data_IF_336075818432
#
_entry.id   IF_336075818432
#
_cell.length_a   1.000
_cell.length_b   1.000
_cell.length_c   1.000
_cell.angle_alpha   90.00
_cell.angle_beta   90.00
_cell.angle_gamma   90.00
#
_symmetry.space_group_name_H-M   'P 1'
#
loop_
_entity.id
_entity.type
_entity.pdbx_description
1 polymer ?
#
# COMPACT_ATOMS: atom_id res chain seq x y z
N UNK A 1 26.97 5.17 -20.46
CA UNK A 1 26.87 5.53 -19.15
C UNK A 1 25.51 5.69 -18.39
N UNK A 2 24.24 6.37 -18.90
CA UNK A 2 23.00 6.08 -18.58
C UNK A 2 22.05 4.80 -18.35
N UNK A 3 22.75 3.88 -19.16
CA UNK A 3 21.66 2.89 -19.05
C UNK A 3 21.33 1.80 -18.26
N UNK A 4 23.19 1.86 -17.13
CA UNK A 4 23.65 1.12 -15.87
C UNK A 4 23.12 1.52 -14.48
N UNK A 5 22.93 2.91 -14.68
CA UNK A 5 22.69 3.67 -13.56
C UNK A 5 20.91 3.65 -13.46
N UNK A 6 20.27 3.68 -14.61
CA UNK A 6 18.82 3.54 -14.70
C UNK A 6 18.26 1.72 -14.67
N UNK A 7 19.23 0.83 -14.96
CA UNK A 7 19.02 -0.82 -14.64
C UNK A 7 19.28 -0.77 -13.26
N UNK A 8 20.74 -0.07 -12.56
CA UNK A 8 20.64 -0.05 -11.02
C UNK A 8 19.55 0.40 -10.14
N UNK A 9 18.88 1.66 -10.36
CA UNK A 9 17.98 1.84 -9.99
C UNK A 9 16.69 1.32 -9.99
N UNK A 10 16.37 0.98 -10.82
CA UNK A 10 15.26 0.07 -11.22
C UNK A 10 15.22 -1.20 -10.35
N UNK A 11 16.51 -2.16 -10.70
CA UNK A 11 16.44 -2.91 -9.44
C UNK A 11 16.48 -2.75 -8.06
N UNK A 12 17.07 -1.24 -7.69
CA UNK A 12 16.83 -1.12 -5.78
C UNK A 12 15.06 -0.92 -6.13
N UNK A 13 14.49 -0.32 -6.72
CA UNK A 13 13.40 -0.54 -6.56
C UNK A 13 12.44 -1.54 -6.51
N UNK A 14 12.84 -2.48 -7.63
CA UNK A 14 12.32 -4.35 -7.81
C UNK A 14 12.46 -4.86 -6.55
N UNK A 15 13.51 -4.17 -5.64
CA UNK A 15 13.92 -5.02 -4.18
C UNK A 15 13.00 -4.39 -3.31
N UNK A 16 12.55 -3.35 -3.40
CA UNK A 16 11.39 -2.43 -2.06
C UNK A 16 10.22 -3.45 -2.10
N UNK A 17 9.59 -3.07 -0.84
CA UNK A 17 8.35 -3.34 -0.83
C UNK A 17 7.43 -2.29 -1.56
N UNK A 18 6.20 -2.74 -1.62
CA UNK A 18 5.24 -1.72 -1.65
C UNK A 18 4.51 -0.92 -0.99
N UNK A 19 4.46 -1.13 0.71
CA UNK A 19 4.54 -0.18 1.48
C UNK A 19 5.57 0.52 1.59
N UNK A 20 6.99 0.21 1.54
CA UNK A 20 7.66 1.07 1.60
C UNK A 20 7.85 2.16 0.37
N UNK A 21 7.97 1.62 -1.17
CA UNK A 21 7.33 2.21 -2.35
C UNK A 21 6.45 3.80 -2.10
N UNK A 22 5.02 3.13 -1.31
CA UNK A 22 4.50 3.60 -0.73
C UNK A 22 4.43 5.07 -0.23
N UNK A 23 5.90 5.04 1.02
CA UNK A 23 6.23 5.82 1.79
C UNK A 23 7.24 7.04 1.16
N UNK A 24 8.26 6.19 0.57
CA UNK A 24 8.79 7.15 -0.90
C UNK A 24 7.93 8.21 -1.54
N UNK A 25 6.64 7.37 -1.86
CA UNK A 25 5.74 8.39 -3.06
C UNK A 25 5.29 9.54 -1.99
N UNK A 26 4.75 9.47 -1.04
CA UNK A 26 4.34 10.43 0.22
C UNK A 26 5.44 11.20 0.26
N UNK A 27 6.83 10.50 0.41
CA UNK A 27 7.55 11.79 1.22
C UNK A 27 8.46 12.55 -0.03
N UNK A 28 8.17 11.94 -1.93
CA UNK A 28 7.97 13.31 -2.28
C UNK A 28 6.92 14.27 -2.72
N UNK A 29 5.73 13.52 -2.29
CA UNK A 29 4.61 14.73 -2.43
C UNK A 29 4.67 15.85 -1.36
N UNK A 30 5.28 15.49 -0.11
CA UNK A 30 5.64 16.22 0.88
C UNK A 30 6.78 17.48 0.75
N UNK A 31 7.88 17.17 0.01
CA UNK A 31 9.03 17.77 -0.37
C UNK A 31 8.11 18.37 -1.90
N UNK A 32 7.09 18.37 -2.40
CA UNK A 32 6.79 18.60 -3.92
C UNK A 32 7.22 18.32 -4.92
N UNK A 33 8.66 17.20 -4.58
CA UNK A 33 9.19 16.66 -5.67
C UNK A 33 7.86 15.46 -6.35
N UNK A 34 8.12 15.74 -8.15
CA UNK A 34 7.31 14.63 -8.73
C UNK A 34 7.46 13.38 -8.65
N UNK A 35 6.99 12.68 -7.77
CA UNK A 35 7.41 10.75 -7.69
C UNK A 35 7.10 10.21 -9.58
N UNK A 36 6.30 10.93 -10.01
CA UNK A 36 6.48 10.54 -11.49
C UNK A 36 7.88 10.38 -12.28
N UNK A 37 8.67 11.48 -12.31
CA UNK A 37 10.09 11.49 -12.74
C UNK A 37 11.60 11.23 -12.25
N UNK A 38 11.23 9.87 -10.82
CA UNK A 38 12.34 9.72 -10.15
C UNK A 38 13.16 8.99 -11.11
N UNK A 39 14.16 9.92 -11.41
CA UNK A 39 15.20 8.78 -12.50
C UNK A 39 15.11 8.46 -13.50
N UNK A 40 13.79 8.71 -14.34
CA UNK A 40 13.25 8.62 -15.47
C UNK A 40 12.34 7.23 -15.19
N UNK A 41 12.05 6.95 -13.84
CA UNK A 41 10.94 5.76 -13.32
C UNK A 41 9.57 6.73 -12.73
N UNK A 42 8.66 6.11 -13.43
CA UNK A 42 7.74 7.07 -12.39
C UNK A 42 7.12 5.61 -11.54
N UNK A 43 7.07 6.01 -10.23
CA UNK A 43 6.91 5.38 -9.13
C UNK A 43 5.76 4.88 -8.57
N UNK A 44 4.82 6.09 -9.53
CA UNK A 44 3.13 5.84 -8.95
C UNK A 44 2.86 4.89 -9.59
N UNK A 45 2.69 4.96 -11.09
CA UNK A 45 3.02 3.63 -11.80
C UNK A 45 3.02 2.41 -11.40
N UNK A 46 4.42 2.14 -10.91
CA UNK A 46 5.31 0.74 -10.23
C UNK A 46 4.19 0.82 -9.31
N UNK A 47 3.84 1.63 -8.49
CA UNK A 47 3.13 1.22 -6.90
C UNK A 47 1.60 0.92 -7.39
N UNK A 48 0.95 1.38 -8.66
CA UNK A 48 0.11 1.12 -9.10
C UNK A 48 0.27 -0.53 -9.60
N UNK A 49 0.85 -1.05 -10.77
CA UNK A 49 0.79 -2.04 -11.23
C UNK A 49 0.85 -3.42 -10.08
N UNK A 50 1.87 -2.81 -8.51
CA UNK A 50 1.64 -4.16 -7.99
C UNK A 50 0.81 -3.80 -7.27
N UNK A 51 -0.52 -2.57 -6.49
CA UNK A 51 -1.47 -2.66 -6.49
C UNK A 51 -2.73 -3.83 -7.06
N UNK A 52 -2.49 -3.54 -8.17
CA UNK A 52 -3.48 -4.28 -9.25
C UNK A 52 -3.08 -5.89 -9.05
N UNK A 53 -1.57 -6.07 -8.92
CA UNK A 53 -1.48 -7.35 -9.01
C UNK A 53 -1.63 -8.28 -7.67
N UNK A 54 -2.07 -7.80 -6.86
CA UNK A 54 -2.09 -7.85 -5.13
C UNK A 54 -3.82 -8.12 -5.45
N UNK A 55 -4.05 -9.20 -4.50
CA UNK A 55 -5.59 -9.77 -4.51
C UNK A 55 -5.64 -8.54 -3.03
N UNK A 56 -4.92 -9.04 -1.55
CA UNK A 56 -4.96 -7.50 -0.83
C UNK A 56 -3.59 -6.23 -1.11
N UNK A 57 -4.24 -5.54 -0.59
CA UNK A 57 -3.22 -4.05 -0.44
C UNK A 57 -3.32 -3.35 0.70
N UNK A 58 -2.01 -3.23 1.21
CA UNK A 58 -1.84 -2.15 2.34
C UNK A 58 -2.58 -1.43 1.77
N UNK A 59 -3.45 -0.86 3.28
CA UNK A 59 -4.10 0.62 2.60
C UNK A 59 -2.96 1.75 2.73
N UNK A 60 -1.94 1.82 3.47
CA UNK A 60 -0.86 2.83 3.18
C UNK A 60 -0.34 3.04 1.67
N UNK A 61 -0.29 1.93 0.99
CA UNK A 61 -0.22 1.62 -0.56
C UNK A 61 -1.54 2.87 -1.52
N UNK A 62 -2.38 2.11 -0.81
CA UNK A 62 -3.92 2.87 -1.66
C UNK A 62 -3.33 4.69 -1.54
N UNK A 63 -3.54 4.91 0.15
CA UNK A 63 -3.48 6.24 0.78
C UNK A 63 -2.68 6.94 -0.81
N UNK A 64 -1.19 6.49 -0.49
CA UNK A 64 0.09 7.01 -1.40
C UNK A 64 -0.77 6.97 -2.99
N UNK A 65 -1.29 6.39 -3.70
CA UNK A 65 -2.04 6.21 -4.90
C UNK A 65 -2.85 7.61 -5.31
N UNK A 66 -3.72 7.19 -3.55
CA UNK A 66 -4.87 8.63 -3.94
C UNK A 66 -4.15 9.99 -3.90
N UNK A 67 -2.97 10.37 -3.26
CA UNK A 67 -2.44 11.62 -2.66
C UNK A 67 -1.35 11.64 -4.04
N UNK A 68 -1.13 10.57 -4.86
CA UNK A 68 -0.41 11.13 -6.19
C UNK A 68 -1.24 11.41 -7.28
N UNK A 69 -2.56 11.50 -7.10
CA UNK A 69 -3.35 11.99 -8.26
C UNK A 69 -3.91 11.28 -9.03
N UNK A 70 -3.77 9.49 -8.74
CA UNK A 70 -3.87 8.51 -9.10
C UNK A 70 -5.29 8.35 -9.47
N UNK A 71 -6.16 7.55 -10.33
CA UNK A 71 -7.46 7.76 -10.29
C UNK A 71 -7.96 6.50 -9.25
N UNK A 72 -8.54 6.55 -8.40
CA UNK A 72 -9.44 5.38 -7.82
C UNK A 72 -10.56 4.42 -8.29
N UNK A 73 -10.57 3.43 -8.09
CA UNK A 73 -11.31 2.28 -8.91
C UNK A 73 -12.57 1.50 -7.78
N UNK A 74 -13.69 1.10 -8.18
CA UNK A 74 -14.59 0.56 -7.32
C UNK A 74 -13.81 -0.78 -6.85
N UNK A 75 -13.17 -1.53 -7.30
CA UNK A 75 -12.59 -2.66 -7.18
C UNK A 75 -11.41 -2.42 -5.96
N UNK A 76 -10.58 -0.95 -6.10
CA UNK A 76 -9.66 -0.35 -5.04
C UNK A 76 -10.80 -0.68 -3.95
N UNK A 77 -11.51 0.22 -3.59
CA UNK A 77 -12.52 0.30 -2.64
C UNK A 77 -13.28 -0.92 -1.65
N UNK A 78 -13.65 -1.64 -2.62
CA UNK A 78 -13.53 -3.12 -2.35
C UNK A 78 -12.27 -3.83 -1.66
N UNK A 79 -11.17 -3.76 -2.32
CA UNK A 79 -9.95 -3.99 -1.35
C UNK A 79 -9.62 -3.72 -0.20
N UNK A 80 -9.81 -2.11 -0.04
CA UNK A 80 -9.88 -1.38 1.36
C UNK A 80 -10.98 -1.97 2.13
N UNK A 81 -11.84 -1.93 1.71
CA UNK A 81 -13.43 -2.61 3.00
C UNK A 81 -13.58 -4.11 2.99
N UNK A 82 -12.50 -4.75 2.23
CA UNK A 82 -12.52 -6.28 2.70
C UNK A 82 -11.90 -6.08 3.69
N UNK A 83 -10.91 -5.16 3.90
CA UNK A 83 -9.81 -5.68 4.71
C UNK A 83 -9.87 -5.22 5.78
N UNK A 84 -10.88 -4.11 5.88
CA UNK A 84 -11.34 -3.21 7.02
C UNK A 84 -12.39 -4.20 7.65
N UNK A 85 -13.36 -4.87 7.27
CA UNK A 85 -14.19 -5.56 7.53
C UNK A 85 -13.54 -6.99 8.42
N UNK A 86 -12.55 -7.75 7.72
CA UNK A 86 -11.85 -8.37 8.10
C UNK A 86 -11.37 -8.28 9.55
N UNK A 87 -10.60 -7.33 9.36
CA UNK A 87 -9.69 -6.67 10.67
C UNK A 87 -11.09 -6.28 11.52
N UNK A 88 -11.69 -5.54 11.46
CA UNK A 88 -13.28 -5.25 12.62
C UNK A 88 -13.49 -6.78 13.12
N UNK A 89 -13.85 -7.52 12.39
CA UNK A 89 -14.65 -8.98 12.71
C UNK A 89 -13.65 -9.43 13.69
N UNK A 90 -12.19 -10.04 13.21
CA UNK A 90 -11.19 -10.88 14.71
C UNK A 90 -10.91 -9.51 15.51
N UNK A 91 -11.49 -8.17 15.46
CA UNK A 91 -11.12 -7.40 17.09
C UNK A 91 -12.93 -7.72 17.71
N UNK A 92 -13.87 -7.81 16.89
CA UNK A 92 -14.67 -8.11 17.89
C UNK A 92 -14.94 -9.64 18.39
N UNK A 93 -14.58 -10.43 17.44
CA UNK A 93 -14.55 -12.40 17.99
C UNK A 93 -13.62 -12.75 18.94
N UNK A 94 -12.71 -11.66 18.34
CA UNK A 94 -11.42 -12.16 19.79
C UNK A 94 -11.92 -11.38 20.72
N UNK A 95 -12.98 -10.28 20.93
CA UNK A 95 -13.62 -9.66 22.34
C UNK A 95 -14.39 -10.81 22.96
N UNK A 96 -15.27 -11.19 21.66
CA UNK A 96 -16.34 -11.90 22.45
C UNK A 96 -15.93 -13.64 22.96
N UNK A 97 -14.73 -14.08 22.49
CA UNK A 97 -14.38 -15.45 22.69
C UNK A 97 -13.46 -15.21 24.24
N UNK A 98 -12.78 -13.82 24.32
CA UNK A 98 -12.15 -13.66 25.95
C UNK A 98 -13.27 -13.38 26.55
N UNK A 99 -14.80 -12.53 26.48
CA UNK A 99 -15.68 -12.04 27.03
C UNK A 99 -16.42 -13.86 27.66
N UNK A 100 -16.55 -14.77 26.91
CA UNK A 100 -16.60 -16.07 27.04
C UNK A 100 -15.90 -16.49 27.63
N UNK A 101 -14.63 -16.71 27.75
CA UNK A 101 -13.83 -17.38 28.37
C UNK A 101 -13.72 -17.20 30.24
N UNK A 102 -14.05 -15.60 30.03
CA UNK A 102 -14.38 -15.11 31.80
C UNK A 102 -15.59 -15.12 32.02
N UNK A 103 -16.57 -15.77 31.35
CA UNK A 103 -17.82 -15.92 32.30
C UNK A 103 -17.92 -17.28 32.36
N UNK A 104 -17.05 -18.52 31.62
CA UNK A 104 -16.91 -19.48 32.28
C UNK A 104 -15.79 -19.95 33.24
N UNK A 105 -15.07 -18.70 33.92
CA UNK A 105 -14.57 -19.18 35.34
C UNK A 105 -15.20 -18.41 36.61
N UNK A 106 -15.91 -18.41 36.60
CA UNK A 106 -17.22 -17.73 37.49
C UNK A 106 -18.40 -18.95 38.41
#
# INVERSE_FOLDING_TARGET
>A
LCSCAFLFCRKEIEDISSTELAYYINAFLVTCIDPRKFHALDLVSELRKRVDAQVYTNPSAMLALCNAGERMTEKDVEKLTSVFWKAHREFWTGNITLNIFKNDTM
#
